data_IF_334991218254
#
_entry.id   IF_334991218254
#
_cell.length_a   1.000
_cell.length_b   1.000
_cell.length_c   1.000
_cell.angle_alpha   90.00
_cell.angle_beta   90.00
_cell.angle_gamma   90.00
#
_symmetry.space_group_name_H-M   'P 1'
#
loop_
_entity.id
_entity.type
_entity.pdbx_description
1 polymer ?
#
# COMPACT_ATOMS: atom_id res chain seq x y z
N UNK A 1 -41.92 23.07 52.34
CA UNK A 1 -43.03 24.05 52.63
C UNK A 1 -44.00 23.41 53.52
N UNK A 2 -44.00 23.76 54.93
CA UNK A 2 -44.03 23.54 56.14
C UNK A 2 -45.28 24.75 56.32
N UNK A 3 -46.62 24.46 56.42
CA UNK A 3 -47.59 25.43 56.95
C UNK A 3 -47.72 25.58 58.25
N UNK A 4 -47.71 26.42 58.69
CA UNK A 4 -48.16 26.75 60.51
C UNK A 4 -49.80 27.44 60.22
N UNK A 5 -50.68 26.81 61.26
CA UNK A 5 -52.11 26.62 61.35
C UNK A 5 -52.46 26.97 62.83
N UNK A 6 -52.84 28.34 63.50
CA UNK A 6 -53.32 28.60 64.44
C UNK A 6 -53.62 28.38 65.56
N UNK A 7 -53.15 29.61 66.36
CA UNK A 7 -54.05 29.92 68.02
C UNK A 7 -54.56 31.37 67.90
N UNK A 8 -56.23 31.74 67.93
CA UNK A 8 -56.08 32.72 69.24
C UNK A 8 -57.68 32.21 69.67
N UNK A 9 -57.36 31.72 71.37
CA UNK A 9 -57.82 32.91 72.08
C UNK A 9 -59.61 32.59 71.79
N UNK A 10 -60.61 32.50 72.66
CA UNK A 10 -60.97 32.66 74.01
C UNK A 10 -61.75 33.68 74.02
N UNK A 11 -62.61 33.42 74.91
CA UNK A 11 -63.58 34.50 76.12
C UNK A 11 -64.45 33.77 76.64
N UNK A 12 -64.49 34.10 77.96
CA UNK A 12 -65.51 33.52 79.19
C UNK A 12 -66.87 34.14 79.39
N UNK A 13 -67.87 34.17 79.84
CA UNK A 13 -68.95 34.46 80.63
C UNK A 13 -70.06 33.66 81.03
N UNK A 14 -70.54 33.14 82.02
CA UNK A 14 -71.47 33.73 83.09
C UNK A 14 -72.83 33.95 83.30
N UNK A 15 -73.74 33.41 82.92
CA UNK A 15 -74.42 32.55 84.65
C UNK A 15 -75.68 33.99 84.88
N UNK A 16 -76.79 33.90 84.73
CA UNK A 16 -77.83 32.85 86.05
C UNK A 16 -79.25 32.99 85.25
N UNK A 17 -79.62 31.56 85.57
CA UNK A 17 -81.40 31.81 85.94
C UNK A 17 -82.76 32.24 85.26
N UNK A 18 -83.59 31.39 84.65
CA UNK A 18 -84.98 31.04 85.00
C UNK A 18 -85.49 30.70 84.66
N UNK A 19 -86.27 29.16 84.43
CA UNK A 19 -87.16 29.03 82.76
C UNK A 19 -88.60 29.29 82.84
N UNK A 20 -89.25 29.40 82.05
CA UNK A 20 -90.35 28.80 81.30
C UNK A 20 -89.85 28.04 80.40
N UNK A 21 -89.98 26.62 80.61
CA UNK A 21 -89.74 25.29 79.56
C UNK A 21 -90.88 25.54 78.81
N UNK A 22 -90.96 25.95 77.67
CA UNK A 22 -91.77 25.45 76.39
C UNK A 22 -91.18 25.95 75.01
N UNK A 23 -90.33 26.89 75.14
CA UNK A 23 -89.71 27.72 73.86
C UNK A 23 -88.26 27.35 72.97
N UNK A 24 -87.54 26.77 74.18
CA UNK A 24 -86.30 26.07 73.93
C UNK A 24 -85.78 24.70 73.06
N UNK A 25 -87.37 24.19 73.08
CA UNK A 25 -87.36 23.00 72.61
C UNK A 25 -87.32 22.82 71.16
N UNK A 26 -88.31 23.78 70.45
CA UNK A 26 -88.10 23.99 69.22
C UNK A 26 -87.16 24.42 68.24
N UNK A 27 -86.37 25.25 69.24
CA UNK A 27 -85.00 25.78 69.20
C UNK A 27 -83.90 24.75 68.77
N UNK A 28 -83.83 23.91 69.79
CA UNK A 28 -82.98 23.12 70.04
C UNK A 28 -83.21 21.82 68.95
N UNK A 29 -84.19 21.77 68.53
CA UNK A 29 -84.44 20.68 67.85
C UNK A 29 -84.91 20.97 66.64
N UNK A 30 -84.78 22.57 65.84
CA UNK A 30 -84.54 22.89 64.46
C UNK A 30 -82.56 23.01 64.03
N UNK A 31 -81.65 23.24 65.39
CA UNK A 31 -80.57 23.13 65.12
C UNK A 31 -80.08 21.93 65.03
N UNK A 32 -80.76 20.98 65.66
CA UNK A 32 -80.08 19.15 65.16
C UNK A 32 -80.64 18.84 64.00
N UNK A 33 -82.03 19.53 63.64
CA UNK A 33 -81.97 19.16 62.01
C UNK A 33 -81.43 19.89 61.68
N UNK A 34 -80.57 21.51 61.54
CA UNK A 34 -79.71 21.78 60.63
C UNK A 34 -78.49 21.32 60.59
N UNK A 35 -78.26 20.61 61.78
CA UNK A 35 -76.94 20.29 61.49
C UNK A 35 -76.78 18.65 61.10
N UNK A 36 -77.94 17.69 61.44
CA UNK A 36 -78.38 16.11 60.65
C UNK A 36 -78.18 16.60 59.06
N UNK A 37 -78.80 17.62 58.34
CA UNK A 37 -79.06 18.09 56.90
C UNK A 37 -77.48 18.70 56.61
N UNK A 38 -76.65 19.35 57.26
CA UNK A 38 -74.96 19.92 57.01
C UNK A 38 -74.33 17.99 57.01
N UNK A 39 -74.32 17.21 57.67
CA UNK A 39 -73.84 16.16 58.36
C UNK A 39 -74.15 15.52 56.79
N UNK A 40 -75.34 15.16 56.35
CA UNK A 40 -75.87 14.13 55.43
C UNK A 40 -75.45 14.98 53.83
N UNK A 41 -75.07 16.34 53.88
CA UNK A 41 -74.39 17.30 52.93
C UNK A 41 -72.81 16.74 53.28
N UNK A 42 -72.03 16.85 53.72
CA UNK A 42 -70.68 16.52 54.18
C UNK A 42 -70.50 15.27 53.83
N UNK A 43 -71.30 14.45 53.87
CA UNK A 43 -71.41 13.03 53.84
C UNK A 43 -71.36 12.96 52.56
N UNK A 44 -72.16 13.37 51.43
CA UNK A 44 -72.49 13.11 50.11
C UNK A 44 -71.60 13.73 49.16
N UNK A 45 -70.64 14.78 49.74
CA UNK A 45 -69.55 15.30 49.15
C UNK A 45 -68.70 14.73 49.45
N UNK A 46 -67.88 13.83 50.52
CA UNK A 46 -67.00 13.10 50.58
C UNK A 46 -66.94 11.95 49.83
N UNK A 47 -68.44 11.15 50.24
CA UNK A 47 -68.87 10.24 49.09
C UNK A 47 -68.30 10.75 47.45
N UNK A 48 -68.49 11.61 46.74
CA UNK A 48 -68.39 12.38 45.68
C UNK A 48 -66.83 12.21 45.37
N UNK A 49 -66.22 13.06 46.82
CA UNK A 49 -64.61 12.82 46.37
C UNK A 49 -64.20 11.58 46.43
N UNK A 50 -64.49 10.55 47.30
CA UNK A 50 -64.17 9.63 47.00
C UNK A 50 -64.77 8.64 45.67
N UNK A 51 -65.29 9.01 45.08
CA UNK A 51 -65.59 8.58 43.74
C UNK A 51 -64.93 8.70 43.28
N UNK A 52 -64.45 10.55 42.98
CA UNK A 52 -63.53 11.10 41.83
C UNK A 52 -62.19 10.83 41.78
N UNK A 53 -62.00 10.58 43.22
CA UNK A 53 -60.61 10.22 43.53
C UNK A 53 -60.29 8.58 43.17
N UNK A 54 -61.26 7.56 43.47
CA UNK A 54 -60.96 6.33 42.55
C UNK A 54 -61.44 6.54 41.23
N UNK A 55 -61.77 7.03 40.56
CA UNK A 55 -62.12 6.93 39.30
C UNK A 55 -60.31 7.70 38.85
N UNK A 56 -59.68 8.80 38.98
CA UNK A 56 -58.69 9.14 38.85
C UNK A 56 -57.38 8.44 39.42
N UNK A 57 -57.43 7.54 40.36
CA UNK A 57 -56.81 6.29 40.37
C UNK A 57 -56.70 5.18 39.47
N UNK A 58 -57.97 4.90 39.07
CA UNK A 58 -57.84 3.77 38.49
C UNK A 58 -57.61 4.33 36.85
N UNK A 59 -57.54 5.53 36.52
CA UNK A 59 -57.09 6.66 35.15
C UNK A 59 -55.83 6.68 35.31
N UNK A 60 -55.14 7.07 36.42
CA UNK A 60 -53.45 6.94 36.41
C UNK A 60 -53.08 5.59 36.92
N UNK A 61 -53.66 4.18 37.40
CA UNK A 61 -53.00 3.45 36.92
C UNK A 61 -52.88 2.52 35.52
N UNK A 62 -54.24 2.44 35.06
CA UNK A 62 -54.51 2.00 33.73
C UNK A 62 -53.12 3.31 33.05
N UNK A 63 -53.22 4.39 32.98
CA UNK A 63 -51.78 4.97 32.06
C UNK A 63 -50.59 4.46 32.12
N UNK A 64 -49.66 4.20 34.07
CA UNK A 64 -49.38 3.44 34.15
C UNK A 64 -48.89 2.57 33.84
N UNK A 65 -50.18 1.44 33.81
CA UNK A 65 -49.83 0.24 32.84
C UNK A 65 -49.54 0.09 31.29
N UNK A 66 -50.47 0.82 30.93
CA UNK A 66 -49.88 1.07 29.23
C UNK A 66 -48.04 1.73 28.96
N UNK A 67 -47.81 2.70 29.54
CA UNK A 67 -46.37 3.07 29.93
C UNK A 67 -45.40 1.48 30.15
N UNK A 68 -45.87 1.14 31.06
CA UNK A 68 -45.25 -0.26 31.50
C UNK A 68 -44.80 -1.10 30.43
N UNK A 69 -46.11 -1.27 29.57
CA UNK A 69 -46.25 -2.33 28.39
C UNK A 69 -45.68 -1.64 27.49
N UNK A 70 -45.67 -0.41 26.91
CA UNK A 70 -44.67 0.15 26.00
C UNK A 70 -42.77 0.30 26.68
N UNK A 71 -42.90 0.20 27.08
CA UNK A 71 -41.21 0.10 28.08
C UNK A 71 -40.89 -0.72 27.78
N UNK A 72 -41.69 -2.19 28.57
CA UNK A 72 -41.16 -3.57 28.21
C UNK A 72 -41.22 -4.12 26.22
N UNK A 73 -42.27 -2.73 25.40
CA UNK A 73 -41.99 -3.26 23.86
C UNK A 73 -40.72 -3.01 23.65
N UNK A 74 -40.62 -1.62 24.00
CA UNK A 74 -39.12 -0.71 23.47
C UNK A 74 -37.96 -1.64 23.94
N UNK A 75 -37.43 -1.80 25.30
CA UNK A 75 -36.08 -2.12 25.28
C UNK A 75 -35.94 -3.43 24.82
N UNK A 76 -36.01 -4.45 24.29
CA UNK A 76 -35.73 -5.50 23.65
C UNK A 76 -35.48 -5.25 22.23
N UNK A 77 -35.88 -3.89 21.82
CA UNK A 77 -36.25 -3.55 20.58
C UNK A 77 -34.55 -2.82 20.60
N UNK A 78 -34.59 -1.69 21.65
CA UNK A 78 -33.04 -0.92 22.07
C UNK A 78 -31.79 -1.98 22.02
N UNK A 79 -32.40 -3.35 22.57
CA UNK A 79 -31.22 -4.20 22.81
C UNK A 79 -30.93 -5.06 21.40
N UNK A 80 -31.64 -4.99 20.65
CA UNK A 80 -31.81 -6.03 19.60
C UNK A 80 -31.20 -4.87 18.19
N UNK A 81 -31.07 -3.51 18.23
CA UNK A 81 -30.48 -2.63 17.66
C UNK A 81 -29.24 -2.39 18.52
N UNK A 82 -29.03 -2.33 19.67
CA UNK A 82 -27.48 -2.28 20.11
C UNK A 82 -26.57 -3.24 19.87
N UNK A 83 -27.09 -4.74 19.24
CA UNK A 83 -26.75 -5.75 19.30
C UNK A 83 -25.97 -5.89 17.42
N UNK A 84 -27.39 -5.46 16.57
CA UNK A 84 -27.22 -5.20 15.38
C UNK A 84 -26.07 -4.32 15.12
N UNK A 85 -26.03 -2.89 15.59
CA UNK A 85 -24.74 -1.60 15.52
C UNK A 85 -23.38 -2.49 15.95
N UNK A 86 -23.37 -3.74 17.35
CA UNK A 86 -22.52 -3.77 17.63
C UNK A 86 -21.66 -5.05 16.16
N UNK A 87 -22.64 -6.24 15.81
CA UNK A 87 -22.55 -7.02 14.93
C UNK A 87 -21.40 -6.14 13.87
N UNK A 88 -22.35 -5.24 13.26
CA UNK A 88 -22.02 -4.23 11.99
C UNK A 88 -20.96 -3.33 12.08
N UNK A 89 -20.39 -3.42 13.59
CA UNK A 89 -19.36 -2.53 13.62
C UNK A 89 -18.05 -3.26 13.53
N UNK A 90 -18.46 -4.69 14.14
CA UNK A 90 -17.49 -5.84 14.09
C UNK A 90 -17.14 -6.30 12.61
N UNK A 91 -18.02 -6.70 11.77
CA UNK A 91 -18.03 -6.54 10.46
C UNK A 91 -17.32 -5.85 9.78
N UNK A 92 -17.97 -4.60 9.84
CA UNK A 92 -16.85 -3.17 9.05
C UNK A 92 -15.44 -3.51 9.15
N UNK A 93 -15.35 -3.33 11.32
CA UNK A 93 -13.92 -3.53 11.18
C UNK A 93 -12.87 -4.94 10.89
N UNK A 94 -13.70 -5.78 10.43
CA UNK A 94 -13.11 -7.19 9.81
C UNK A 94 -13.11 -6.94 8.67
N UNK A 95 -13.99 -6.48 7.78
CA UNK A 95 -13.76 -5.75 6.18
C UNK A 95 -12.44 -4.71 6.16
N UNK A 96 -12.33 -3.75 6.80
CA UNK A 96 -11.71 -3.07 6.92
C UNK A 96 -10.10 -3.61 7.01
N UNK A 97 -9.48 -4.33 8.04
CA UNK A 97 -8.64 -5.47 8.17
C UNK A 97 -8.06 -6.29 6.99
N UNK A 98 -9.11 -6.78 6.58
CA UNK A 98 -8.92 -7.79 5.39
C UNK A 98 -8.65 -7.10 3.89
N UNK A 99 -9.44 -5.66 4.10
CA UNK A 99 -9.11 -4.70 2.51
C UNK A 99 -7.57 -3.98 2.75
N UNK A 100 -7.12 -4.05 4.07
CA UNK A 100 -6.02 -3.72 4.27
C UNK A 100 -4.59 -4.55 4.16
N UNK A 101 -5.04 -5.87 4.76
CA UNK A 101 -4.13 -6.80 4.17
C UNK A 101 -3.90 -7.05 2.77
N UNK A 102 -5.17 -7.35 2.23
CA UNK A 102 -5.20 -7.55 0.59
C UNK A 102 -4.42 -6.17 0.03
N UNK A 103 -4.66 -5.29 0.27
CA UNK A 103 -3.85 -3.93 -0.35
C UNK A 103 -2.50 -3.95 0.09
N UNK A 104 -1.90 -4.37 1.24
CA UNK A 104 -0.71 -4.85 1.62
C UNK A 104 0.51 -5.96 0.96
N UNK A 105 -0.54 -7.00 0.62
CA UNK A 105 0.11 -8.18 0.46
C UNK A 105 0.05 -7.67 -1.45
N UNK A 106 -0.82 -7.32 -2.18
CA UNK A 106 -0.98 -6.54 -3.11
C UNK A 106 0.36 -5.96 -3.81
N UNK A 107 0.45 -4.75 -2.68
CA UNK A 107 2.06 -3.81 -2.96
C UNK A 107 3.06 -4.50 -2.98
N UNK A 108 3.19 -5.84 -2.06
CA UNK A 108 4.46 -6.13 -1.34
C UNK A 108 4.68 -6.73 -3.19
N UNK A 109 3.63 -7.22 -3.59
CA UNK A 109 3.64 -8.61 -4.64
C UNK A 109 4.08 -7.82 -5.70
N UNK A 110 3.52 -6.68 -6.06
CA UNK A 110 3.65 -5.55 -7.49
C UNK A 110 5.16 -5.02 -6.72
N UNK A 111 5.71 -4.77 -5.64
CA UNK A 111 7.29 -4.29 -5.90
C UNK A 111 8.26 -5.47 -5.75
N UNK A 112 7.93 -6.34 -5.39
CA UNK A 112 8.74 -7.20 -5.66
C UNK A 112 8.50 -7.76 -7.51
N UNK A 113 7.92 -7.97 -7.69
CA UNK A 113 7.76 -7.93 -9.33
C UNK A 113 8.78 -7.13 -10.11
N UNK A 114 8.21 -5.23 -9.79
CA UNK A 114 8.68 -4.35 -10.41
C UNK A 114 10.06 -4.81 -9.94
N UNK A 115 11.00 -5.28 -8.85
CA UNK A 115 12.26 -5.49 -8.33
C UNK A 115 12.75 -6.56 -9.16
N UNK A 116 12.19 -7.73 -9.37
CA UNK A 116 12.68 -8.49 -10.69
C UNK A 116 12.60 -7.99 -11.95
N UNK A 117 11.74 -7.20 -12.67
CA UNK A 117 11.82 -6.75 -14.00
C UNK A 117 12.92 -6.00 -14.05
N UNK A 118 13.53 -5.17 -13.09
CA UNK A 118 14.18 -4.12 -13.71
C UNK A 118 15.58 -5.10 -13.17
N UNK A 119 15.62 -5.96 -12.60
CA UNK A 119 16.82 -6.93 -12.41
C UNK A 119 16.78 -7.56 -13.73
N UNK A 120 15.94 -8.27 -14.61
CA UNK A 120 16.34 -8.75 -15.63
C UNK A 120 16.62 -7.43 -16.65
N UNK A 121 15.64 -6.78 -16.73
CA UNK A 121 16.28 -6.14 -17.65
C UNK A 121 17.28 -5.31 -17.67
N UNK A 122 17.62 -4.87 -16.61
CA UNK A 122 19.24 -4.75 -16.57
C UNK A 122 20.03 -5.73 -17.20
N UNK A 123 19.86 -7.03 -16.56
CA UNK A 123 20.60 -8.16 -17.29
C UNK A 123 20.80 -8.39 -17.83
N UNK A 124 19.58 -8.17 -19.37
CA UNK A 124 19.46 -8.22 -20.47
C UNK A 124 20.03 -7.28 -21.21
N UNK A 125 20.31 -5.65 -20.85
CA UNK A 125 21.37 -4.96 -21.43
C UNK A 125 22.60 -4.88 -21.41
N UNK A 126 22.75 -5.97 -20.03
CA UNK A 126 24.49 -6.12 -20.14
C UNK A 126 24.64 -7.33 -20.87
N UNK A 127 24.15 -7.97 -21.27
CA UNK A 127 24.57 -9.15 -21.92
C UNK A 127 24.29 -9.03 -23.52
N UNK A 128 23.31 -7.52 -23.94
CA UNK A 128 23.22 -6.81 -25.26
C UNK A 128 24.78 -6.85 -25.47
N UNK A 129 25.19 -5.98 -24.26
CA UNK A 129 26.72 -5.36 -24.67
C UNK A 129 27.56 -6.37 -24.61
N UNK A 130 27.63 -7.05 -23.80
CA UNK A 130 28.24 -8.43 -23.98
C UNK A 130 28.28 -8.97 -25.32
N UNK A 131 27.21 -9.37 -25.88
CA UNK A 131 27.30 -9.72 -27.39
C UNK A 131 27.78 -8.64 -28.23
N UNK A 132 27.66 -7.61 -28.06
CA UNK A 132 28.17 -6.37 -28.88
C UNK A 132 29.58 -6.12 -28.58
N UNK A 133 30.26 -6.77 -27.54
CA UNK A 133 31.52 -6.72 -27.50
C UNK A 133 32.40 -7.60 -28.19
N UNK A 134 31.63 -9.02 -28.28
CA UNK A 134 31.92 -10.47 -28.35
C UNK A 134 32.19 -10.42 -30.13
N UNK A 135 31.12 -10.11 -30.78
CA UNK A 135 30.97 -10.06 -31.75
C UNK A 135 31.89 -8.83 -32.45
N UNK A 136 32.15 -7.84 -32.42
CA UNK A 136 33.51 -6.75 -32.36
C UNK A 136 35.00 -7.22 -32.02
N UNK A 137 34.99 -8.68 -30.83
CA UNK A 137 36.10 -8.87 -30.88
C UNK A 137 36.41 -10.05 -31.88
N UNK A 138 35.64 -10.81 -32.10
CA UNK A 138 35.56 -11.66 -33.32
C UNK A 138 35.94 -11.41 -34.85
N UNK A 139 34.51 -10.44 -34.54
CA UNK A 139 35.36 -9.78 -36.50
C UNK A 139 37.04 -8.87 -36.59
N UNK A 140 37.56 -8.44 -35.30
CA UNK A 140 38.99 -7.90 -35.24
C UNK A 140 39.87 -9.39 -35.29
N UNK A 141 39.35 -10.49 -34.83
CA UNK A 141 40.20 -12.01 -34.79
C UNK A 141 40.44 -12.48 -36.03
N UNK A 142 38.73 -11.84 -36.48
CA UNK A 142 38.64 -12.89 -37.80
C UNK A 142 39.45 -12.16 -38.98
N UNK A 143 39.60 -10.75 -38.26
CA UNK A 143 40.46 -9.39 -39.79
C UNK A 143 42.04 -9.85 -39.52
N UNK A 144 42.49 -10.34 -38.19
CA UNK A 144 43.76 -10.74 -38.26
C UNK A 144 44.09 -11.85 -38.80
N UNK A 145 43.41 -13.29 -38.96
CA UNK A 145 43.40 -14.20 -38.91
C UNK A 145 43.35 -14.35 -40.44
N UNK A 146 42.65 -13.68 -41.19
CA UNK A 146 42.54 -13.25 -42.75
C UNK A 146 43.91 -12.53 -43.09
N UNK A 147 44.44 -11.63 -42.24
CA UNK A 147 45.96 -10.31 -42.70
C UNK A 147 47.14 -11.73 -42.50
N UNK A 148 46.83 -12.69 -41.28
CA UNK A 148 48.13 -13.67 -40.91
C UNK A 148 48.06 -14.24 -42.13
N UNK A 149 47.24 -15.23 -42.92
CA UNK A 149 46.80 -16.17 -43.46
C UNK A 149 47.69 -15.77 -45.25
N UNK A 150 47.18 -14.38 -45.38
CA UNK A 150 47.76 -13.59 -46.35
C UNK A 150 49.12 -13.74 -46.93
N UNK A 151 49.45 -12.73 -45.35
CA UNK A 151 50.98 -12.75 -45.02
C UNK A 151 51.56 -14.04 -45.14
N UNK A 152 51.27 -15.01 -44.53
CA UNK A 152 51.74 -16.57 -44.72
C UNK A 152 51.72 -17.31 -46.63
N UNK A 153 50.82 -16.96 -46.89
CA UNK A 153 50.97 -17.12 -48.55
C UNK A 153 51.73 -16.16 -49.00
N UNK A 154 51.97 -14.86 -48.78
CA UNK A 154 53.16 -14.13 -49.95
C UNK A 154 54.39 -14.53 -49.42
N UNK A 155 54.64 -15.17 -47.85
CA UNK A 155 56.34 -15.12 -47.40
C UNK A 155 56.23 -16.83 -48.28
N UNK A 156 55.24 -18.06 -48.39
CA UNK A 156 55.50 -19.40 -49.42
C UNK A 156 55.45 -18.84 -50.61
N UNK A 157 55.55 -17.75 -50.73
CA UNK A 157 55.25 -17.30 -52.62
C UNK A 157 56.64 -16.79 -52.91
N UNK A 158 57.03 -16.32 -51.79
CA UNK A 158 58.29 -15.48 -51.91
C UNK A 158 59.36 -16.48 -51.74
N UNK A 159 59.26 -17.19 -50.78
CA UNK A 159 60.29 -18.25 -50.73
C UNK A 159 60.57 -19.23 -51.82
N UNK A 160 59.11 -19.82 -52.71
CA UNK A 160 59.07 -20.35 -53.55
C UNK A 160 59.58 -19.97 -55.10
N UNK A 161 59.66 -18.30 -54.94
CA UNK A 161 60.17 -17.65 -56.15
C UNK A 161 61.75 -17.30 -55.97
N UNK A 162 62.06 -17.73 -54.67
CA UNK A 162 63.92 -17.42 -54.12
C UNK A 162 64.35 -18.77 -54.72
N UNK A 163 64.02 -20.16 -54.39
CA UNK A 163 64.56 -21.31 -54.35
C UNK A 163 64.14 -21.18 -56.30
N UNK A 164 63.37 -20.59 -56.89
CA UNK A 164 63.32 -21.05 -58.29
C UNK A 164 64.44 -20.24 -58.91
N UNK A 165 65.06 -19.34 -58.13
CA UNK A 165 65.84 -17.83 -58.60
C UNK A 165 67.19 -18.64 -58.42
N UNK A 166 67.64 -19.15 -57.23
CA UNK A 166 68.52 -19.74 -57.12
C UNK A 166 69.15 -21.20 -58.11
N UNK A 167 68.00 -22.10 -58.19
CA UNK A 167 67.78 -23.05 -59.36
C UNK A 167 68.21 -22.35 -60.85
N UNK A 168 67.65 -21.30 -60.82
CA UNK A 168 68.10 -20.86 -62.48
C UNK A 168 69.48 -19.99 -62.52
N UNK A 169 70.47 -19.78 -61.16
CA UNK A 169 71.26 -19.27 -61.27
C UNK A 169 72.28 -20.08 -60.83
N UNK A 170 72.50 -21.47 -61.12
CA UNK A 170 73.09 -22.49 -60.49
C UNK A 170 74.22 -23.19 -61.87
N UNK A 171 73.90 -23.00 -62.85
CA UNK A 171 74.25 -23.31 -64.00
C UNK A 171 75.33 -22.44 -65.16
N UNK A 172 74.53 -21.72 -65.40
CA UNK A 172 75.40 -20.79 -66.18
C UNK A 172 75.85 -19.15 -65.77
N UNK A 173 74.95 -18.73 -64.58
CA UNK A 173 75.21 -17.56 -64.07
C UNK A 173 76.66 -17.68 -62.81
N UNK A 174 76.91 -18.64 -62.71
CA UNK A 174 78.35 -19.04 -61.85
C UNK A 174 79.59 -18.42 -62.53
N UNK A 175 79.25 -18.95 -63.57
CA UNK A 175 80.32 -18.26 -65.12
C UNK A 175 80.10 -16.96 -65.27
N UNK A 176 79.42 -16.04 -65.29
CA UNK A 176 79.40 -15.12 -65.43
C UNK A 176 79.68 -14.37 -64.41
N UNK A 177 79.72 -14.31 -63.34
CA UNK A 177 80.06 -13.68 -62.28
C UNK A 177 81.60 -13.82 -62.02
N UNK A 178 82.09 -14.99 -62.28
CA UNK A 178 83.72 -14.89 -61.88
C UNK A 178 84.29 -13.83 -63.31
N UNK A 179 83.60 -13.58 -63.82
CA UNK A 179 84.20 -12.72 -64.85
C UNK A 179 84.83 -11.02 -64.32
N UNK A 180 85.75 -10.32 -64.70
CA UNK A 180 86.18 -9.36 -63.85
C UNK A 180 85.17 -7.89 -64.80
N UNK A 181 84.54 -7.84 -65.36
CA UNK A 181 83.79 -7.04 -65.70
C UNK A 181 82.42 -6.89 -66.05
N UNK A 182 81.80 -7.71 -65.05
CA UNK A 182 80.35 -8.20 -65.04
C UNK A 182 79.69 -7.31 -63.83
N UNK A 183 79.93 -6.31 -64.40
CA UNK A 183 79.38 -5.16 -63.18
C UNK A 183 78.03 -5.30 -63.16
N UNK A 184 77.22 -5.24 -64.56
CA UNK A 184 76.03 -5.17 -64.25
C UNK A 184 74.89 -6.80 -63.81
N UNK A 185 75.82 -7.99 -63.97
CA UNK A 185 75.53 -8.88 -63.19
C UNK A 185 75.47 -9.03 -61.67
N UNK A 186 76.29 -8.55 -61.03
CA UNK A 186 76.37 -7.82 -59.90
C UNK A 186 74.99 -6.47 -59.47
N UNK A 187 75.01 -5.93 -60.21
CA UNK A 187 73.92 -5.13 -59.96
C UNK A 187 72.69 -5.90 -59.76
N UNK A 188 72.30 -6.67 -60.72
CA UNK A 188 71.38 -7.10 -60.70
C UNK A 188 70.70 -8.07 -59.33
N UNK A 189 71.87 -8.92 -59.33
CA UNK A 189 72.22 -9.93 -58.41
C UNK A 189 71.53 -9.64 -56.96
N UNK A 190 72.06 -8.13 -56.68
CA UNK A 190 71.98 -7.18 -55.27
C UNK A 190 70.19 -6.73 -55.73
N UNK A 191 69.94 -6.31 -56.53
CA UNK A 191 68.71 -5.72 -56.51
C UNK A 191 67.67 -6.94 -56.48
N UNK A 192 68.01 -8.14 -56.91
CA UNK A 192 67.31 -9.27 -56.11
C UNK A 192 66.95 -9.62 -55.05
N UNK A 193 68.23 -9.70 -54.50
CA UNK A 193 68.00 -9.96 -52.94
C UNK A 193 67.73 -8.99 -52.19
N UNK A 194 67.84 -7.61 -52.76
CA UNK A 194 66.95 -6.32 -52.17
C UNK A 194 65.43 -6.67 -51.91
N UNK A 195 64.77 -6.90 -53.14
CA UNK A 195 63.22 -7.28 -53.84
C UNK A 195 62.91 -8.42 -53.15
N UNK A 196 63.69 -9.71 -53.04
CA UNK A 196 63.19 -10.96 -52.14
C UNK A 196 63.27 -10.42 -50.36
N UNK A 197 64.52 -9.74 -49.50
CA UNK A 197 64.79 -9.41 -48.72
C UNK A 197 63.26 -8.31 -48.01
N UNK A 198 63.03 -7.51 -49.11
CA UNK A 198 61.60 -6.45 -48.74
C UNK A 198 60.36 -7.72 -48.79
N UNK A 199 60.37 -8.50 -49.25
CA UNK A 199 59.19 -9.27 -49.35
C UNK A 199 59.02 -9.95 -48.70
N UNK A 200 60.05 -10.47 -47.97
CA UNK A 200 59.90 -11.37 -46.74
C UNK A 200 59.84 -10.87 -45.26
N UNK A 201 60.31 -9.58 -45.21
CA UNK A 201 60.35 -8.38 -44.21
C UNK A 201 58.88 -8.15 -43.87
N UNK A 202 58.23 -7.21 -45.24
CA UNK A 202 56.73 -6.90 -45.26
C UNK A 202 55.85 -8.35 -44.73
N UNK A 203 55.88 -9.65 -45.27
CA UNK A 203 55.55 -10.59 -45.38
C UNK A 203 55.32 -11.32 -43.86
N UNK A 204 56.19 -11.25 -42.74
CA UNK A 204 56.40 -11.83 -41.30
C UNK A 204 55.56 -11.22 -40.34
N UNK A 205 55.12 -11.84 -39.85
CA UNK A 205 53.46 -11.56 -38.61
C UNK A 205 54.54 -10.54 -37.95
N UNK A 206 54.13 -9.70 -37.63
CA UNK A 206 54.69 -8.32 -36.43
C UNK A 206 55.52 -7.12 -37.10
N UNK A 207 56.02 -7.20 -38.52
CA UNK A 207 56.59 -6.48 -39.45
C UNK A 207 55.92 -4.80 -39.74
N UNK A 208 54.48 -4.66 -38.92
CA UNK A 208 53.44 -3.72 -39.40
C UNK A 208 53.11 -3.44 -37.75
N UNK A 209 52.90 -3.51 -37.02
CA UNK A 209 52.39 -2.65 -35.64
C UNK A 209 53.70 -2.76 -34.92
N UNK A 210 53.54 -1.55 -33.92
CA UNK A 210 54.41 -1.53 -32.99
C UNK A 210 53.38 -1.56 -31.91
N UNK A 211 53.15 -2.44 -30.95
CA UNK A 211 52.12 -1.93 -30.06
C UNK A 211 52.30 -0.95 -28.81
N UNK A 212 51.55 -0.05 -29.21
CA UNK A 212 51.66 0.84 -28.06
C UNK A 212 52.86 1.69 -27.70
N UNK A 213 52.94 3.01 -28.80
CA UNK A 213 53.57 3.98 -27.84
C UNK A 213 52.30 4.99 -26.94
N UNK A 214 51.88 4.32 -26.18
CA UNK A 214 51.15 4.92 -24.78
C UNK A 214 51.50 4.06 -23.49
N UNK A 215 52.44 4.49 -23.32
CA UNK A 215 52.84 4.42 -21.79
C UNK A 215 52.23 6.03 -21.50
N UNK A 216 51.45 5.59 -20.37
CA UNK A 216 50.87 6.51 -19.81
C UNK A 216 51.33 7.99 -19.10
N UNK A 217 50.33 9.47 -18.94
CA UNK A 217 49.72 9.72 -17.78
C UNK A 217 48.49 10.72 -18.21
#
# INVERSE_FOLDING_TARGET
MTQTFRTAAGWAAALILALPAAASAQSAEERLRSQLRATAQQLQDLQGQQAQLAAARAAAEAERDAARQELASLRPQLDAERKRAGRLEGDQNAVRRQAQLQVSTSREAAQKAQAEFQTLSQRTAALQKDVDTLKARLAERDGEYQACTARNRDMYQAGRELLSAYEAFGTGSLLALRQPFSGRARVLFDEQTQAFGDRLYQSQVGAGTPPGAKQGQ
#
